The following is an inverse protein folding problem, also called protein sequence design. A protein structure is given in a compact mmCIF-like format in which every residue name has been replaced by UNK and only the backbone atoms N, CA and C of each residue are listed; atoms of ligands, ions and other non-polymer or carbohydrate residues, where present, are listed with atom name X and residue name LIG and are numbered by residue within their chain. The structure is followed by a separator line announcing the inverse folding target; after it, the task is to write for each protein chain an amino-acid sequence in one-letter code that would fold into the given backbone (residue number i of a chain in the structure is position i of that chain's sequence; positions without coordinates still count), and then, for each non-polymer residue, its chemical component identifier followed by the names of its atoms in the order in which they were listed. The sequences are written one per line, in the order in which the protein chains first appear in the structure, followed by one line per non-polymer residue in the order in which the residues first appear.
data_IF_376542831015
#
_entry.id   IF_376542831015
#
_cell.length_a   1.000
_cell.length_b   1.000
_cell.length_c   1.000
_cell.angle_alpha   90.00
_cell.angle_beta   90.00
_cell.angle_gamma   90.00
#
_symmetry.space_group_name_H-M   'P 1'
#
loop_
_entity.id
_entity.type
_entity.pdbx_description
1 polymer ?
#
# COMPACT_ATOMS: atom_id res chain seq x y z
N UNK A 1 40.04 -25.76 10.87
CA UNK A 1 38.72 -26.20 10.02
C UNK A 1 37.99 -24.76 10.29
N UNK A 2 37.99 -23.88 9.16
CA UNK A 2 37.12 -22.95 9.37
C UNK A 2 35.69 -23.11 8.60
N UNK A 3 34.53 -22.71 9.36
CA UNK A 3 33.06 -23.39 9.52
C UNK A 3 32.78 -21.84 8.85
N UNK A 4 32.70 -22.21 7.64
CA UNK A 4 32.13 -20.56 6.71
C UNK A 4 30.86 -20.75 7.08
N UNK A 5 30.30 -20.07 7.60
CA UNK A 5 28.70 -19.33 7.65
C UNK A 5 28.68 -18.78 6.63
N UNK A 6 27.89 -19.21 5.22
CA UNK A 6 27.33 -18.07 4.85
C UNK A 6 26.04 -18.08 4.78
N UNK A 7 25.95 -16.57 5.51
CA UNK A 7 24.69 -16.19 6.16
C UNK A 7 24.41 -15.26 4.51
N UNK A 8 23.16 -16.00 3.92
CA UNK A 8 22.47 -15.37 2.44
C UNK A 8 21.36 -14.46 3.13
N UNK A 9 22.16 -13.30 3.34
CA UNK A 9 20.90 -12.08 3.30
C UNK A 9 20.20 -12.02 1.96
N UNK A 10 19.16 -12.22 2.38
CA UNK A 10 17.79 -12.78 0.82
C UNK A 10 17.60 -11.19 1.15
N UNK A 11 18.21 -9.78 1.02
CA UNK A 11 17.60 -8.96 -0.01
C UNK A 11 16.30 -8.72 -1.26
N UNK A 12 15.17 -8.86 -0.85
CA UNK A 12 14.14 -8.89 -1.85
C UNK A 12 14.46 -7.13 -2.19
N UNK A 13 15.05 -7.51 -3.05
CA UNK A 13 14.85 -6.21 -3.78
C UNK A 13 13.12 -5.49 -4.29
N UNK A 14 12.45 -5.00 -3.85
CA UNK A 14 10.98 -4.40 -3.83
C UNK A 14 11.51 -3.45 -4.86
N UNK A 15 11.55 -3.63 -6.09
CA UNK A 15 11.44 -2.41 -7.14
C UNK A 15 11.08 -1.32 -6.69
N UNK A 16 11.78 -0.11 -6.76
CA UNK A 16 11.46 0.97 -6.61
C UNK A 16 10.75 1.22 -7.74
N UNK A 17 9.36 1.58 -8.01
CA UNK A 17 8.95 2.52 -8.92
C UNK A 17 9.20 3.44 -8.88
N UNK A 18 10.33 4.30 -8.90
CA UNK A 18 10.53 5.85 -8.93
C UNK A 18 10.14 5.84 -10.41
N UNK A 19 8.71 6.24 -10.28
CA UNK A 19 8.20 6.80 -11.60
C UNK A 19 8.45 8.33 -11.27
N UNK A 20 9.27 8.73 -12.28
CA UNK A 20 9.81 10.00 -12.19
C UNK A 20 8.18 11.20 -12.93
N UNK A 21 7.77 11.59 -12.94
CA UNK A 21 6.89 12.98 -13.13
C UNK A 21 7.58 13.68 -12.32
N UNK A 22 8.67 14.98 -12.58
CA UNK A 22 8.71 16.56 -12.33
C UNK A 22 7.47 17.33 -13.02
N UNK A 23 7.13 18.34 -11.79
CA UNK A 23 6.06 19.16 -11.65
C UNK A 23 5.15 19.92 -13.04
N UNK A 24 3.70 20.13 -12.98
CA UNK A 24 2.93 20.87 -13.39
C UNK A 24 1.98 21.14 -13.46
N UNK A 25 1.03 21.68 -12.66
CA UNK A 25 -0.48 22.37 -12.86
C UNK A 25 -1.38 21.14 -12.58
N UNK A 26 -2.10 21.24 -11.62
CA UNK A 26 -3.63 20.81 -11.50
C UNK A 26 -3.34 19.07 -10.76
N UNK A 27 -3.74 19.12 -9.00
CA UNK A 27 -3.46 17.92 -8.28
C UNK A 27 -4.71 16.91 -8.64
N UNK A 28 -3.71 16.04 -9.31
CA UNK A 28 -4.52 14.72 -9.56
C UNK A 28 -3.18 13.72 -8.67
N UNK A 29 -3.35 13.27 -7.36
CA UNK A 29 -2.69 12.33 -7.40
C UNK A 29 -3.06 10.54 -8.03
N UNK A 30 -1.84 10.27 -7.61
CA UNK A 30 -2.25 8.71 -8.49
C UNK A 30 -3.29 8.04 -8.19
N UNK A 31 -4.22 8.61 -9.36
CA UNK A 31 -5.07 7.72 -9.81
C UNK A 31 -4.87 6.34 -10.11
N UNK A 32 -4.45 5.09 -9.39
CA UNK A 32 -4.33 3.66 -9.53
C UNK A 32 -6.03 3.16 -9.76
N UNK A 33 -6.64 3.98 -10.76
CA UNK A 33 -8.18 3.34 -11.24
C UNK A 33 -8.20 2.20 -12.11
N UNK A 34 -7.66 1.45 -11.26
CA UNK A 34 -7.53 -0.19 -11.30
C UNK A 34 -8.65 -0.66 -10.30
N UNK A 35 -9.31 -0.45 -10.01
CA UNK A 35 -10.64 -0.34 -9.30
C UNK A 35 -11.56 -0.58 -10.30
N UNK A 36 -12.05 -1.90 -11.07
CA UNK A 36 -13.40 -2.16 -11.03
C UNK A 36 -13.97 -1.76 -10.02
N UNK A 37 -15.08 -1.11 -10.11
CA UNK A 37 -15.62 -0.05 -9.15
C UNK A 37 -16.15 -0.14 -8.21
N UNK A 38 -16.37 -1.81 -7.52
CA UNK A 38 -15.88 -2.33 -6.21
C UNK A 38 -14.62 -2.62 -5.42
N UNK A 39 -13.72 -2.55 -5.63
CA UNK A 39 -12.38 -2.42 -5.39
C UNK A 39 -11.57 -1.21 -5.02
N UNK A 40 -11.23 -0.88 -4.45
CA UNK A 40 -11.08 0.68 -4.09
C UNK A 40 -9.19 0.66 -3.79
N UNK A 41 -8.39 0.71 -4.22
CA UNK A 41 -6.54 0.72 -4.21
C UNK A 41 -6.43 1.75 -3.65
N UNK A 42 -5.42 1.70 -2.28
CA UNK A 42 -5.12 2.94 -1.56
C UNK A 42 -3.74 2.74 -1.61
N UNK A 43 -3.25 3.28 -0.27
CA UNK A 43 -2.07 3.03 0.97
C UNK A 43 -2.12 4.06 2.02
N UNK A 44 -1.14 2.90 3.03
CA UNK A 44 -1.75 2.75 4.27
C UNK A 44 -0.47 3.90 4.96
N UNK A 45 -1.03 4.19 5.85
CA UNK A 45 -0.38 5.04 7.21
C UNK A 45 0.03 3.93 8.22
N UNK A 46 1.38 3.29 8.43
CA UNK A 46 1.71 2.59 9.33
C UNK A 46 1.30 3.52 11.04
N UNK A 47 1.48 4.40 11.27
CA UNK A 47 1.64 5.48 12.54
C UNK A 47 0.00 4.94 13.07
N UNK A 48 -1.03 5.32 12.23
CA UNK A 48 -2.40 5.42 12.56
C UNK A 48 -2.84 3.98 12.15
N UNK A 49 -1.99 2.92 11.30
CA UNK A 49 -2.55 1.75 10.64
C UNK A 49 -4.02 2.05 10.13
N UNK A 50 -4.05 3.06 8.96
CA UNK A 50 -5.25 3.25 8.30
C UNK A 50 -4.65 3.41 6.50
N UNK A 51 -5.54 2.70 5.99
CA UNK A 51 -5.41 2.62 4.63
C UNK A 51 -6.23 3.65 3.74
N UNK A 52 -5.77 5.00 3.25
CA UNK A 52 -6.24 6.33 2.78
C UNK A 52 -6.05 5.64 1.27
N UNK A 53 -7.98 5.84 0.62
CA UNK A 53 -8.35 5.33 -0.96
C UNK A 53 -9.10 6.64 -1.38
N UNK A 54 -9.12 6.79 -2.49
CA UNK A 54 -10.10 7.74 -2.99
C UNK A 54 -11.27 6.80 -3.92
N UNK A 55 -12.46 7.14 -3.18
CA UNK A 55 -13.73 6.64 -3.30
C UNK A 55 -14.91 7.16 -4.07
N UNK A 56 -15.53 7.63 -5.03
CA UNK A 56 -16.36 8.30 -5.78
C UNK A 56 -15.94 9.91 -5.84
N UNK A 57 -14.43 10.54 -6.10
CA UNK A 57 -14.15 11.33 -6.23
C UNK A 57 -13.86 11.89 -4.79
N UNK A 58 -13.67 11.43 -3.63
CA UNK A 58 -13.77 11.97 -2.13
C UNK A 58 -12.17 10.45 -1.50
N UNK A 59 -11.29 11.78 -1.10
CA UNK A 59 -10.73 11.00 -0.23
C UNK A 59 -11.46 10.36 1.30
N UNK A 60 -11.09 8.83 1.73
CA UNK A 60 -11.42 8.19 2.37
C UNK A 60 -10.35 7.40 3.05
N UNK A 61 -10.13 7.30 4.96
CA UNK A 61 -9.74 6.54 5.36
C UNK A 61 -10.68 5.36 5.85
N UNK A 62 -9.83 4.30 6.01
CA UNK A 62 -10.36 3.01 6.82
C UNK A 62 -9.05 2.39 7.67
N UNK A 63 -9.70 1.80 8.77
CA UNK A 63 -8.65 1.36 9.49
C UNK A 63 -8.76 -0.08 9.05
N UNK A 64 -6.98 -0.50 9.22
CA UNK A 64 -6.63 -1.71 8.88
C UNK A 64 -6.80 -2.81 10.42
N UNK A 65 -6.83 -4.19 9.61
CA UNK A 65 -7.05 -4.99 10.83
C UNK A 65 -5.34 -4.93 11.54
N UNK A 66 -5.81 -4.87 12.87
CA UNK A 66 -4.35 -5.17 13.70
C UNK A 66 -4.06 -6.80 13.52
N UNK A 67 -4.29 -7.41 13.16
CA UNK A 67 -3.88 -8.79 12.47
C UNK A 67 -2.21 -8.90 11.90
N UNK A 68 -1.58 -10.15 12.64
CA UNK A 68 -0.11 -10.30 11.92
C UNK A 68 -0.27 -10.61 10.44
N UNK A 69 0.35 -9.96 9.62
CA UNK A 69 0.33 -9.37 7.94
C UNK A 69 -1.01 -9.17 7.26
N UNK A 70 -1.64 -8.30 8.06
CA UNK A 70 -2.88 -7.53 7.88
C UNK A 70 -3.21 -6.06 8.02
N UNK A 71 -2.19 -5.97 9.29
CA UNK A 71 -1.57 -4.62 9.74
C UNK A 71 -0.42 -3.85 8.58
N UNK A 72 -0.81 -2.23 8.43
CA UNK A 72 0.35 -1.83 8.08
C UNK A 72 1.22 -1.53 8.37
N UNK A 73 2.23 -2.30 7.21
CA UNK A 73 3.80 -2.43 8.46
C UNK A 73 4.99 -1.31 7.67
N UNK A 74 4.18 -0.83 6.55
CA UNK A 74 5.07 0.56 5.99
C UNK A 74 4.62 1.85 5.37
N UNK A 75 4.71 2.21 5.95
CA UNK A 75 3.80 4.04 5.39
C UNK A 75 3.98 3.86 3.87
N UNK A 76 2.61 4.06 3.08
CA UNK A 76 3.08 4.21 1.67
C UNK A 76 2.66 2.82 1.12
N UNK A 77 2.59 1.53 1.76
CA UNK A 77 2.62 0.40 1.28
C UNK A 77 1.05 0.58 0.98
N UNK A 78 0.77 -0.41 0.04
CA UNK A 78 -0.76 -0.64 -0.95
C UNK A 78 -1.57 -1.13 0.33
N UNK A 79 -2.71 -1.15 0.37
CA UNK A 79 -3.94 -1.18 0.70
C UNK A 79 -5.38 -1.36 -0.33
N UNK A 80 -6.02 -2.33 -0.09
CA UNK A 80 -7.24 -2.82 -1.29
C UNK A 80 -8.67 -3.25 -0.36
N UNK A 81 -9.24 -2.22 -0.74
CA UNK A 81 -10.83 -2.28 0.20
C UNK A 81 -12.22 -2.33 -1.02
N UNK A 82 -12.41 -3.64 -0.35
CA UNK A 82 -13.40 -4.41 -1.23
C UNK A 82 -14.61 -3.61 -0.49
N UNK A 83 -15.62 -3.04 -1.69
CA UNK A 83 -16.92 -2.57 -1.25
C UNK A 83 -18.06 -3.68 -0.82
N UNK A 84 -18.17 -4.58 -1.23
CA UNK A 84 -18.83 -6.06 -1.36
C UNK A 84 -18.92 -6.68 -0.14
N UNK A 85 -17.69 -7.07 0.16
CA UNK A 85 -17.36 -7.79 0.96
C UNK A 85 -16.64 -7.05 2.54
N UNK A 86 -16.64 -5.71 2.32
CA UNK A 86 -16.31 -4.55 3.60
C UNK A 86 -14.93 -5.07 3.96
N UNK A 87 -14.35 -6.21 3.12
CA UNK A 87 -12.85 -6.38 3.43
C UNK A 87 -11.97 -5.45 3.21
N UNK A 88 -11.08 -5.32 3.80
CA UNK A 88 -9.73 -4.20 3.83
C UNK A 88 -8.58 -5.30 4.03
N UNK A 89 -7.47 -5.50 3.12
CA UNK A 89 -6.52 -6.05 3.00
C UNK A 89 -5.43 -4.93 2.87
N UNK A 90 -4.61 -4.54 3.87
CA UNK A 90 -3.16 -4.31 3.71
C UNK A 90 -1.67 -4.15 4.67
N UNK A 91 -0.67 -3.86 3.50
CA UNK A 91 0.83 -4.84 3.19
C UNK A 91 1.37 -4.09 4.21
#
# INVERSE_FOLDING_TARGET
MQFANTIVFLLAAMGAIASPVQPNSNDVGPVDLEGDGITYTGKCTRKTNECNFTASRKKKSVKCPSLPNKTCTKDGAKCTYDILSQEIVCY
#
